data_IF_835202390491
#
_entry.id   IF_835202390491
#
_cell.length_a   1.000
_cell.length_b   1.000
_cell.length_c   1.000
_cell.angle_alpha   90.00
_cell.angle_beta   90.00
_cell.angle_gamma   90.00
#
_symmetry.space_group_name_H-M   'P 1'
#
loop_
_entity.id
_entity.type
_entity.pdbx_description
1 polymer ?
#
# COMPACT_ATOMS: atom_id res chain seq x y z
N UNK A 1 -13.25 -15.52 -9.49
CA UNK A 1 -13.59 -16.05 -10.78
C UNK A 1 -13.65 -14.63 -11.63
N UNK A 2 -13.22 -14.72 -13.08
CA UNK A 2 -13.31 -13.26 -13.94
C UNK A 2 -14.44 -13.05 -14.40
N UNK A 3 -14.95 -11.82 -14.34
CA UNK A 3 -16.51 -10.83 -14.65
C UNK A 3 -16.19 -11.47 -16.31
N UNK A 4 -17.44 -12.16 -16.49
CA UNK A 4 -17.49 -12.57 -18.13
C UNK A 4 -17.16 -11.21 -19.13
N UNK A 5 -17.65 -10.29 -18.66
CA UNK A 5 -17.68 -9.00 -19.51
C UNK A 5 -15.71 -8.41 -19.74
N UNK A 6 -15.08 -8.77 -19.03
CA UNK A 6 -14.01 -8.47 -19.30
C UNK A 6 -12.79 -10.04 -19.06
N UNK A 7 -13.36 -10.61 -19.78
CA UNK A 7 -12.80 -12.19 -19.68
C UNK A 7 -11.24 -12.31 -20.44
N UNK A 8 -11.58 -11.17 -21.77
CA UNK A 8 -10.76 -11.27 -23.17
C UNK A 8 -10.18 -10.03 -23.12
N UNK A 9 -10.23 -9.05 -21.78
CA UNK A 9 -9.47 -7.73 -21.52
C UNK A 9 -8.02 -7.93 -21.30
N UNK A 10 -7.06 -7.21 -22.00
CA UNK A 10 -5.92 -7.30 -21.55
C UNK A 10 -4.91 -7.25 -19.97
N UNK A 11 -5.76 -6.78 -18.88
CA UNK A 11 -5.67 -6.93 -17.73
C UNK A 11 -6.01 -8.18 -16.86
N UNK A 12 -7.11 -8.81 -17.39
CA UNK A 12 -7.64 -10.35 -17.08
C UNK A 12 -6.34 -11.47 -17.42
N UNK A 13 -6.47 -11.18 -19.29
CA UNK A 13 -5.37 -11.87 -19.70
C UNK A 13 -3.77 -12.27 -19.24
N UNK A 14 -3.41 -10.95 -19.10
CA UNK A 14 -1.97 -10.44 -18.61
C UNK A 14 -2.13 -9.91 -17.14
N UNK A 15 -2.62 -10.84 -15.83
CA UNK A 15 -2.37 -10.08 -14.83
C UNK A 15 -1.12 -10.63 -14.29
N UNK A 16 -0.60 -11.45 -14.73
CA UNK A 16 0.97 -11.80 -14.18
C UNK A 16 2.19 -10.60 -14.14
N UNK A 17 1.50 -10.09 -16.11
CA UNK A 17 2.95 -8.82 -16.15
C UNK A 17 2.10 -7.77 -15.18
N UNK A 18 1.03 -7.02 -15.06
CA UNK A 18 0.81 -6.27 -13.76
C UNK A 18 1.71 -6.40 -12.69
N UNK A 19 1.39 -7.74 -12.25
CA UNK A 19 2.34 -8.11 -11.18
C UNK A 19 3.48 -7.82 -11.21
N UNK A 20 4.19 -8.34 -12.24
CA UNK A 20 6.15 -7.99 -12.21
C UNK A 20 6.12 -6.57 -12.26
N UNK A 21 5.38 -5.93 -12.72
CA UNK A 21 5.31 -4.43 -12.90
C UNK A 21 5.21 -3.94 -11.35
N UNK A 22 4.88 -4.21 -10.57
CA UNK A 22 4.92 -3.81 -9.18
C UNK A 22 5.92 -4.48 -8.63
N UNK A 23 6.44 -5.34 -9.05
CA UNK A 23 8.04 -5.85 -7.99
C UNK A 23 9.22 -5.01 -8.99
N UNK A 24 9.00 -5.41 -10.41
CA UNK A 24 9.79 -3.81 -11.22
C UNK A 24 10.55 -2.19 -10.07
N UNK A 25 8.49 -1.67 -9.87
CA UNK A 25 8.82 -0.50 -9.33
C UNK A 25 9.10 -0.54 -8.03
N UNK A 26 8.73 -1.62 -7.12
CA UNK A 26 9.59 -2.22 -5.60
C UNK A 26 10.78 -1.72 -5.99
N UNK A 27 11.65 -2.35 -6.68
CA UNK A 27 13.22 -2.49 -6.97
C UNK A 27 13.31 -0.87 -6.87
N UNK A 28 13.06 -0.48 -7.96
CA UNK A 28 13.64 1.12 -8.10
C UNK A 28 13.06 1.80 -6.87
N UNK A 29 11.94 1.42 -6.77
CA UNK A 29 11.16 2.43 -5.52
C UNK A 29 13.13 2.56 -4.18
N UNK A 30 13.05 1.17 -4.06
CA UNK A 30 13.97 0.86 -2.80
C UNK A 30 15.33 1.58 -3.17
N UNK A 31 16.14 2.15 -4.27
CA UNK A 31 16.84 2.54 -4.41
C UNK A 31 16.60 4.12 -4.61
N UNK A 32 15.32 4.46 -4.88
CA UNK A 32 14.86 5.77 -4.26
C UNK A 32 14.79 6.74 -2.89
N UNK A 33 14.89 5.43 -2.24
CA UNK A 33 14.71 5.95 -0.68
C UNK A 33 15.70 6.54 0.66
N UNK A 34 17.00 6.15 0.09
CA UNK A 34 17.83 7.11 0.84
C UNK A 34 18.23 8.30 -0.25
N UNK A 35 17.77 8.88 -1.03
CA UNK A 35 17.48 10.14 -1.85
C UNK A 35 15.87 10.72 -1.02
N UNK A 36 14.99 10.25 -0.61
CA UNK A 36 13.96 10.64 -0.22
C UNK A 36 14.26 11.32 1.35
N UNK A 37 14.83 9.89 1.89
CA UNK A 37 15.15 9.77 3.33
C UNK A 37 16.11 11.20 3.95
N UNK A 38 16.88 11.49 3.00
CA UNK A 38 17.63 12.41 3.13
C UNK A 38 17.34 13.74 3.05
N UNK A 39 16.41 14.24 2.30
CA UNK A 39 15.29 15.23 1.28
C UNK A 39 14.37 15.67 2.68
N UNK A 40 13.16 14.58 2.79
CA UNK A 40 12.29 14.92 4.07
C UNK A 40 12.16 14.20 5.17
N UNK A 41 13.01 13.51 5.25
CA UNK A 41 13.04 12.41 6.47
C UNK A 41 11.95 11.72 7.08
N UNK A 42 12.30 10.53 8.02
CA UNK A 42 11.73 9.41 8.23
C UNK A 42 9.49 9.57 8.19
N UNK A 43 9.60 10.37 8.96
CA UNK A 43 8.12 10.98 9.08
C UNK A 43 7.64 11.64 7.77
N UNK A 44 7.91 12.30 6.91
CA UNK A 44 7.55 12.61 5.62
C UNK A 44 7.41 11.13 4.98
N UNK A 45 8.49 10.79 4.64
CA UNK A 45 8.61 9.25 3.58
C UNK A 45 6.85 8.08 3.94
N UNK A 46 7.14 8.11 5.19
CA UNK A 46 6.06 7.49 5.85
C UNK A 46 4.69 8.04 5.42
N UNK A 47 4.64 9.48 5.27
CA UNK A 47 3.53 10.07 4.77
C UNK A 47 2.67 9.77 3.58
N UNK A 48 4.01 9.99 2.62
CA UNK A 48 3.89 10.09 0.88
C UNK A 48 3.62 8.18 0.92
N UNK A 49 4.23 7.33 1.22
CA UNK A 49 3.96 5.70 1.40
C UNK A 49 2.60 5.51 1.83
N UNK A 50 1.90 6.07 2.97
CA UNK A 50 0.15 6.15 3.50
C UNK A 50 -0.36 6.29 2.38
N UNK A 51 0.00 7.89 1.37
CA UNK A 51 -0.48 8.61 0.38
C UNK A 51 -0.98 8.06 -0.78
N UNK A 52 0.17 6.87 -0.86
CA UNK A 52 0.24 6.40 -2.23
C UNK A 52 -0.39 5.03 -1.91
N UNK A 53 -0.84 4.48 -0.67
CA UNK A 53 -1.68 4.19 -0.66
C UNK A 53 -3.33 4.56 -0.94
N UNK A 54 -3.61 5.15 -0.47
CA UNK A 54 -4.67 6.16 -0.67
C UNK A 54 -5.00 6.31 -2.41
N UNK A 55 -3.56 6.53 -2.97
CA UNK A 55 -3.61 6.71 -4.52
C UNK A 55 -4.01 5.30 -5.03
N UNK A 56 -3.47 4.24 -5.02
CA UNK A 56 -3.61 2.98 -5.30
C UNK A 56 -4.71 2.61 -5.16
N UNK A 57 -5.61 2.49 -4.10
CA UNK A 57 -7.11 1.85 -4.20
C UNK A 57 -7.83 2.46 -4.70
N UNK A 58 -7.64 4.39 -4.38
CA UNK A 58 -8.54 4.99 -5.74
C UNK A 58 -8.43 4.98 -7.31
N UNK A 59 -7.40 4.55 -7.98
CA UNK A 59 -6.73 3.87 -9.03
C UNK A 59 -7.75 2.52 -9.12
N UNK A 60 -7.76 1.70 -8.03
CA UNK A 60 -8.20 0.01 -8.60
C UNK A 60 -9.90 0.44 -8.19
N UNK A 61 -10.54 1.63 -7.47
CA UNK A 61 -11.76 2.27 -7.54
C UNK A 61 -12.11 2.19 -8.63
N UNK A 62 -11.51 3.38 -9.69
CA UNK A 62 -11.96 3.76 -10.46
C UNK A 62 -11.52 3.26 -11.97
N UNK A 63 -10.52 2.37 -12.17
CA UNK A 63 -10.23 1.91 -12.75
C UNK A 63 -11.11 0.54 -13.23
N UNK A 64 -10.68 -0.46 -14.20
CA UNK A 64 -11.38 -1.24 -14.63
C UNK A 64 -10.06 -2.44 -16.16
N UNK A 65 -11.02 -3.68 -15.67
CA UNK A 65 -9.86 -4.28 -16.76
C UNK A 65 -9.84 -4.06 -17.78
N UNK A 66 -10.72 -3.54 -18.93
CA UNK A 66 -10.79 -3.13 -20.46
C UNK A 66 -10.30 -1.67 -20.15
N UNK A 67 -10.71 -0.62 -20.87
CA UNK A 67 -10.25 0.51 -21.52
C UNK A 67 -9.45 1.24 -19.97
N UNK A 68 -10.37 0.97 -18.72
CA UNK A 68 -9.17 1.72 -17.42
C UNK A 68 -7.82 1.02 -16.83
N UNK A 69 -7.72 -0.08 -17.72
CA UNK A 69 -6.27 -0.84 -17.34
C UNK A 69 -5.00 0.05 -16.82
N UNK A 70 -5.11 1.15 -17.79
CA UNK A 70 -3.87 1.71 -17.61
C UNK A 70 -3.82 2.13 -15.63
N UNK A 71 -5.01 2.51 -15.38
CA UNK A 71 -4.82 3.03 -13.92
C UNK A 71 -4.50 1.63 -13.06
N UNK A 72 -4.62 0.53 -13.44
CA UNK A 72 -3.86 -0.87 -12.74
C UNK A 72 -2.44 -0.53 -13.18
N UNK A 73 -2.43 -0.53 -14.24
CA UNK A 73 -0.85 -0.06 -13.94
C UNK A 73 -0.24 1.00 -13.53
N UNK A 74 -0.95 2.43 -13.96
CA UNK A 74 -0.39 3.34 -12.83
C UNK A 74 -0.11 2.78 -11.15
N UNK A 75 -1.69 1.42 -11.06
CA UNK A 75 -1.52 1.46 -9.16
C UNK A 75 -0.45 0.50 -8.90
N UNK A 76 0.26 -0.06 -10.39
CA UNK A 76 1.36 -1.00 -9.76
C UNK A 76 2.48 -0.45 -9.53
N UNK A 77 2.63 0.54 -10.31
CA UNK A 77 4.06 2.06 -10.35
C UNK A 77 3.88 2.24 -8.91
N UNK A 78 2.66 2.56 -8.29
CA UNK A 78 2.90 3.52 -7.00
C UNK A 78 2.80 2.44 -6.38
N UNK A 79 2.76 0.95 -6.04
CA UNK A 79 2.96 -0.42 -5.30
C UNK A 79 4.43 -0.05 -4.69
N UNK A 80 5.12 0.24 -5.53
CA UNK A 80 6.90 0.22 -4.96
C UNK A 80 6.96 1.61 -3.61
N UNK A 81 6.50 2.56 -3.92
CA UNK A 81 6.11 3.41 -2.92
C UNK A 81 5.70 3.49 -1.74
N UNK A 82 3.91 3.01 -2.13
CA UNK A 82 3.26 2.56 -0.89
C UNK A 82 3.86 1.60 0.11
N UNK A 83 4.76 0.73 -0.36
CA UNK A 83 4.92 -0.73 0.44
C UNK A 83 6.24 -0.20 1.11
N UNK A 84 7.67 -0.24 0.05
CA UNK A 84 8.52 0.22 0.45
C UNK A 84 9.25 1.40 0.98
N UNK A 85 8.54 2.43 1.28
CA UNK A 85 8.96 3.77 1.83
C UNK A 85 8.49 3.72 3.49
N UNK A 86 6.92 3.06 3.37
CA UNK A 86 6.78 2.68 4.88
C UNK A 86 7.63 1.76 5.59
N UNK A 87 7.76 0.72 4.64
CA UNK A 87 8.38 -0.57 6.04
C UNK A 87 9.57 -0.29 5.56
N UNK A 88 10.40 0.46 4.86
CA UNK A 88 12.04 0.82 4.97
C UNK A 88 12.01 1.85 6.49
N UNK A 89 11.18 2.67 5.77
CA UNK A 89 11.13 3.97 7.04
C UNK A 89 10.86 3.89 8.11
N UNK A 90 9.88 3.15 8.48
CA UNK A 90 9.50 2.51 9.95
C UNK A 90 10.72 1.41 10.47
N UNK A 91 11.23 0.68 9.53
CA UNK A 91 12.44 -0.31 10.22
C UNK A 91 13.61 0.65 10.83
N UNK A 92 13.95 1.79 9.85
CA UNK A 92 14.81 3.04 10.15
C UNK A 92 14.73 3.89 11.47
N UNK A 93 13.14 4.26 11.39
CA UNK A 93 13.04 4.62 13.21
C UNK A 93 12.60 3.75 13.88
N UNK A 94 12.79 2.36 14.15
CA UNK A 94 12.78 1.20 15.45
C UNK A 94 14.21 1.49 15.42
N UNK A 95 15.18 0.96 14.52
CA UNK A 95 16.57 0.78 14.31
C UNK A 95 16.80 2.72 15.58
N UNK A 96 16.59 3.62 15.11
CA UNK A 96 17.46 4.83 16.02
C UNK A 96 16.76 4.66 17.23
N UNK A 97 15.65 4.40 17.16
CA UNK A 97 14.99 4.79 18.55
C UNK A 97 15.30 3.92 19.69
N UNK A 98 15.60 2.84 19.38
CA UNK A 98 16.15 1.61 20.51
C UNK A 98 17.46 1.35 20.43
N UNK A 99 18.02 1.07 21.79
CA UNK A 99 19.06 0.44 22.13
C UNK A 99 19.57 -0.26 21.75
N UNK A 100 21.33 -0.40 21.31
CA UNK A 100 22.11 -2.04 20.99
C UNK A 100 21.70 -2.88 21.21
N UNK A 101 21.00 -3.57 22.86
CA UNK A 101 20.96 -4.18 22.99
C UNK A 101 19.70 -5.04 22.54
N UNK A 102 18.70 -3.99 22.58
CA UNK A 102 17.70 -4.66 22.18
C UNK A 102 16.92 -4.46 20.63
N UNK A 103 17.77 -3.45 19.78
CA UNK A 103 17.64 -3.64 18.76
C UNK A 103 17.16 -4.48 17.67
N UNK A 104 17.50 -5.87 17.78
CA UNK A 104 17.28 -6.98 17.28
C UNK A 104 15.81 -7.39 17.35
N UNK A 105 15.42 -7.36 18.49
CA UNK A 105 14.43 -7.49 19.28
C UNK A 105 12.73 -6.63 18.75
N UNK A 106 13.53 -5.22 19.23
CA UNK A 106 12.66 -4.54 18.49
C UNK A 106 11.87 -4.55 16.91
N UNK A 107 12.84 -4.97 16.01
CA UNK A 107 13.10 -4.95 14.48
C UNK A 107 12.36 -6.12 14.06
N UNK A 108 12.15 -7.60 14.98
CA UNK A 108 11.34 -8.35 14.97
C UNK A 108 10.03 -8.19 15.74
N UNK A 109 9.96 -7.73 16.96
CA UNK A 109 8.16 -6.90 17.34
C UNK A 109 7.73 -5.99 16.10
N UNK A 110 8.59 -5.28 15.53
CA UNK A 110 8.05 -4.38 14.09
C UNK A 110 7.13 -5.13 13.06
N UNK A 111 8.32 -6.15 12.93
CA UNK A 111 7.47 -7.33 11.78
C UNK A 111 6.54 -7.89 11.90
N UNK A 112 6.50 -8.35 13.54
CA UNK A 112 5.38 -8.88 13.98
C UNK A 112 4.09 -7.99 13.83
N UNK A 113 4.18 -7.49 14.53
CA UNK A 113 2.90 -6.31 14.50
C UNK A 113 2.44 -5.52 12.97
N UNK A 114 3.41 -5.68 11.77
CA UNK A 114 3.17 -5.32 10.51
C UNK A 114 2.67 -6.51 9.82
N UNK A 115 3.27 -7.10 9.91
CA UNK A 115 2.89 -8.52 8.63
C UNK A 115 2.49 -9.38 9.54
N UNK A 116 2.50 -10.01 11.22
CA UNK A 116 1.87 -10.73 11.63
C UNK A 116 0.31 -9.94 12.10
N UNK A 117 0.50 -9.36 12.87
CA UNK A 117 -1.24 -8.69 13.38
C UNK A 117 -2.02 -8.03 12.46
N UNK A 118 -1.13 -6.48 11.82
CA UNK A 118 -1.11 -5.87 11.31
C UNK A 118 -2.05 -6.25 9.93
N UNK A 119 -0.83 -7.68 9.47
CA UNK A 119 -1.44 -8.41 8.00
C UNK A 119 -2.97 -9.47 8.54
N UNK A 120 -2.93 -9.79 9.40
CA UNK A 120 -4.29 -10.85 9.74
C UNK A 120 -5.56 -9.79 10.13
N UNK A 121 -5.59 -8.26 10.97
CA UNK A 121 -6.69 -7.36 10.63
C UNK A 121 -7.03 -7.44 10.05
N UNK A 122 -5.82 -6.79 9.53
CA UNK A 122 -6.32 -6.50 7.63
C UNK A 122 -7.34 -7.51 6.91
N UNK A 123 -6.25 -8.58 6.56
CA UNK A 123 -7.17 -9.35 5.84
C UNK A 123 -8.50 -9.52 6.43
N UNK A 124 -8.40 -10.04 7.79
CA UNK A 124 -10.56 -10.03 8.28
C UNK A 124 -11.15 -9.20 7.66
N UNK A 125 -10.34 -7.72 7.92
CA UNK A 125 -11.45 -6.78 7.95
C UNK A 125 -11.60 -6.45 6.13
N UNK A 126 -10.22 -6.40 5.71
CA UNK A 126 -10.59 -6.36 3.91
C UNK A 126 -11.63 -7.62 3.37
N UNK A 127 -11.81 -8.86 3.82
CA UNK A 127 -12.78 -9.74 3.49
C UNK A 127 -14.17 -9.45 4.03
N UNK A 128 -14.35 -8.89 5.31
CA UNK A 128 -15.64 -8.45 5.79
C UNK A 128 -15.81 -7.25 4.73
N UNK A 129 -15.03 -6.43 4.11
CA UNK A 129 -15.42 -4.85 3.65
C UNK A 129 -16.34 -5.67 1.85
N UNK A 130 -15.67 -6.44 1.51
CA UNK A 130 -15.37 -7.31 0.30
C UNK A 130 -17.27 -8.25 0.05
N UNK A 131 -17.14 -9.04 1.46
CA UNK A 131 -18.03 -9.66 1.61
C UNK A 131 -19.60 -9.09 1.83
N UNK A 132 -19.43 -7.28 2.12
CA UNK A 132 -20.72 -6.78 2.14
C UNK A 132 -21.12 -5.99 1.42
N UNK A 133 -20.12 -5.81 0.22
CA UNK A 133 -20.23 -5.07 -0.91
C UNK A 133 -20.55 -5.87 -1.94
N UNK A 134 -19.49 -6.97 -2.17
CA UNK A 134 -19.13 -7.81 -3.75
C UNK A 134 -20.61 -8.97 -3.20
N UNK A 135 -21.94 -9.46 -3.84
CA UNK A 135 -22.53 -10.28 -4.15
C UNK A 135 -21.80 -10.94 -5.29
N UNK A 136 -21.05 -12.36 -4.80
CA UNK A 136 -20.71 -13.26 -5.59
C UNK A 136 -21.44 -14.20 -6.29
N UNK A 137 -23.16 -14.26 -5.93
CA UNK A 137 -23.62 -14.72 -6.58
C UNK A 137 -25.33 -13.90 -7.90
N UNK A 138 -25.35 -12.43 -7.39
CA UNK A 138 -25.79 -11.64 -8.22
C UNK A 138 -25.33 -11.62 -9.95
N UNK A 139 -26.21 -11.73 -10.40
CA UNK A 139 -26.40 -11.36 -11.61
C UNK A 139 -25.93 -9.99 -12.00
N UNK A 140 -25.63 -8.91 -11.21
CA UNK A 140 -25.40 -7.57 -11.69
C UNK A 140 -23.80 -7.60 -11.97
N UNK A 141 -23.23 -6.65 -12.47
CA UNK A 141 -22.09 -6.39 -12.55
C UNK A 141 -21.07 -5.84 -11.43
N UNK A 142 -20.31 -7.18 -11.54
CA UNK A 142 -19.71 -7.11 -10.36
C UNK A 142 -18.41 -5.61 -10.08
N UNK A 143 -18.50 -5.41 -11.51
CA UNK A 143 -17.35 -4.08 -11.40
C UNK A 143 -17.67 -3.35 -10.46
N UNK A 144 -18.86 -2.88 -10.05
CA UNK A 144 -19.40 -1.32 -9.49
C UNK A 144 -19.55 -1.82 -8.07
N UNK A 145 -19.11 -3.31 -7.82
CA UNK A 145 -19.13 -3.61 -6.08
C UNK A 145 -17.90 -3.78 -6.14
N UNK A 146 -16.93 -4.09 -6.54
CA UNK A 146 -15.65 -4.01 -6.36
C UNK A 146 -15.07 -2.79 -6.28
N UNK A 147 -15.81 -1.71 -6.71
CA UNK A 147 -15.23 -0.15 -6.94
C UNK A 147 -16.00 0.36 -5.82
N UNK A 148 -16.73 -0.12 -4.81
CA UNK A 148 -17.78 0.88 -3.52
C UNK A 148 -16.47 -0.22 -2.86
N UNK A 149 -16.08 -1.50 -3.03
CA UNK A 149 -15.31 -1.98 -2.22
C UNK A 149 -14.04 -1.26 -1.75
N UNK A 150 -13.31 -0.82 -2.98
CA UNK A 150 -11.46 -0.10 -3.23
C UNK A 150 -11.88 1.61 -2.60
N UNK A 151 -13.35 2.03 -2.90
CA UNK A 151 -13.20 3.12 -2.55
C UNK A 151 -13.01 3.32 -0.71
N UNK A 152 -13.90 2.04 -0.08
CA UNK A 152 -14.12 1.57 1.42
C UNK A 152 -12.47 2.02 1.53
N UNK A 153 -11.37 1.18 1.26
CA UNK A 153 -10.39 1.19 1.32
C UNK A 153 -9.54 2.19 1.62
N UNK A 154 -9.62 2.93 -0.15
CA UNK A 154 -9.28 4.38 -0.03
C UNK A 154 -9.39 5.16 1.48
N UNK A 155 -10.73 5.31 1.59
CA UNK A 155 -10.99 6.13 2.85
C UNK A 155 -10.39 5.85 4.17
N UNK A 156 -10.58 4.52 4.42
CA UNK A 156 -9.51 3.99 5.47
C UNK A 156 -7.71 4.54 5.45
N UNK A 157 -7.20 3.83 4.68
CA UNK A 157 -6.10 4.87 4.34
C UNK A 157 -5.98 5.98 4.60
N UNK A 158 -6.61 6.75 4.07
CA UNK A 158 -6.89 8.26 4.37
C UNK A 158 -7.06 8.76 5.45
N UNK A 159 -7.94 7.90 6.12
CA UNK A 159 -7.77 8.19 8.05
C UNK A 159 -7.26 7.74 8.29
N UNK A 160 -6.32 6.57 8.13
CA UNK A 160 -4.86 6.37 8.91
C UNK A 160 -3.78 7.13 9.14
N UNK A 161 -3.62 7.88 7.52
CA UNK A 161 -2.88 8.80 6.79
C UNK A 161 -2.93 10.24 7.99
N UNK A 162 -4.06 10.69 7.93
CA UNK A 162 -4.40 11.88 8.67
C UNK A 162 -4.04 11.52 10.21
N UNK A 163 -4.74 10.42 10.46
CA UNK A 163 -4.10 10.34 12.12
C UNK A 163 -2.82 10.37 12.39
N UNK A 164 -1.81 9.47 11.58
CA UNK A 164 -0.62 9.63 11.62
C UNK A 164 0.13 10.43 11.39
N UNK A 165 -0.61 11.57 10.47
CA UNK A 165 0.44 12.63 10.47
C UNK A 165 0.40 13.88 11.59
N UNK A 166 -1.05 13.93 12.63
CA UNK A 166 -1.38 14.49 13.69
C UNK A 166 -0.79 13.91 15.02
N UNK A 167 -0.50 12.25 14.98
CA UNK A 167 -0.20 11.61 16.27
C UNK A 167 1.33 12.01 16.30
N UNK A 168 1.82 10.63 15.05
CA UNK A 168 3.70 10.96 14.81
C UNK A 168 4.29 12.20 14.95
N UNK A 169 4.73 12.73 16.01
CA UNK A 169 6.02 13.27 16.19
C UNK A 169 6.77 13.27 16.12
N UNK A 170 7.54 13.39 14.56
CA UNK A 170 9.23 13.03 14.38
C UNK A 170 9.60 14.43 13.86
N UNK A 171 10.95 14.82 14.53
CA UNK A 171 11.57 16.03 14.14
C UNK A 171 13.16 15.75 13.05
N UNK A 172 12.95 15.92 12.02
CA UNK A 172 13.78 15.46 11.19
C UNK A 172 15.68 16.24 11.21
N UNK A 173 16.42 15.23 11.03
CA UNK A 173 17.53 16.00 11.95
C UNK A 173 18.43 15.49 10.58
N UNK A 174 18.91 16.70 9.42
CA UNK A 174 19.38 15.63 8.40
C UNK A 174 20.94 15.18 8.79
N UNK A 175 21.54 15.36 9.87
CA UNK A 175 22.73 14.84 10.47
C UNK A 175 22.45 13.60 10.95
N UNK A 176 21.21 13.35 10.91
CA UNK A 176 21.36 12.03 11.49
C UNK A 176 21.17 10.80 10.27
N UNK A 177 20.98 11.09 9.02
CA UNK A 177 21.04 10.33 7.89
C UNK A 177 23.05 10.16 7.25
N UNK A 178 24.01 10.43 7.53
CA UNK A 178 25.24 10.16 7.49
C UNK A 178 26.08 8.81 7.84
#
# INVERSE_FOLDING_TARGET
GSIPEYAGTFGVQHANILISLSQISETLCILLIPFFLKRFGIKQVMLIAMLAWVLRFGLFGMGNPGSGVWMFVLSMIVYGVAFDFFNISGSLFVDRETDRGIRSSAQGLFVIMTNGFGATIGTLGAQAVVNHFVDFNSNVPQIAQWQSAWYVFAIYALTVAVVFAIVFKYKHHPEDLK
#
